data_IF_816160451591
#
_entry.id   IF_816160451591
#
_cell.length_a   1.000
_cell.length_b   1.000
_cell.length_c   1.000
_cell.angle_alpha   90.00
_cell.angle_beta   90.00
_cell.angle_gamma   90.00
#
_symmetry.space_group_name_H-M   'P 1'
#
loop_
_entity.id
_entity.type
_entity.pdbx_description
1 polymer ?
#
# COMPACT_ATOMS: atom_id res chain seq x y z
N UNK A 1 -5.31 -12.53 33.87
CA UNK A 1 -6.22 -11.95 32.44
C UNK A 1 -5.28 -12.22 31.34
N UNK A 2 -5.28 -13.03 29.97
CA UNK A 2 -4.68 -12.29 29.42
C UNK A 2 -3.12 -12.88 28.54
N UNK A 3 -2.52 -13.57 29.14
CA UNK A 3 -1.05 -13.92 28.75
C UNK A 3 -1.47 -14.74 27.12
N UNK A 4 -2.38 -15.33 27.12
CA UNK A 4 -2.65 -16.09 25.73
C UNK A 4 -1.96 -15.15 24.20
N UNK A 5 -2.95 -13.56 24.42
CA UNK A 5 -2.39 -12.99 22.96
C UNK A 5 -1.26 -12.36 23.78
N UNK A 6 -0.67 -11.82 24.57
CA UNK A 6 0.91 -11.92 24.64
C UNK A 6 2.03 -12.56 24.24
N UNK A 7 1.45 -13.63 24.38
CA UNK A 7 2.07 -15.42 24.24
C UNK A 7 2.02 -15.35 22.44
N UNK A 8 1.06 -14.94 22.45
CA UNK A 8 0.98 -15.09 20.64
C UNK A 8 1.45 -13.93 19.61
N UNK A 9 1.24 -12.55 20.05
CA UNK A 9 1.99 -11.73 19.56
C UNK A 9 4.27 -12.03 20.08
N UNK A 10 4.42 -12.53 21.18
CA UNK A 10 5.63 -12.71 20.98
C UNK A 10 6.26 -13.78 20.04
N UNK A 11 5.24 -15.02 19.69
CA UNK A 11 5.30 -15.93 18.95
C UNK A 11 5.45 -15.03 17.46
N UNK A 12 4.75 -14.38 17.33
CA UNK A 12 5.14 -13.42 15.64
C UNK A 12 5.95 -12.42 16.25
N UNK A 13 6.34 -11.94 16.34
CA UNK A 13 7.45 -10.90 16.48
C UNK A 13 8.77 -11.29 15.96
N UNK A 14 9.02 -12.90 16.00
CA UNK A 14 9.95 -13.42 14.68
C UNK A 14 9.90 -13.18 13.68
N UNK A 15 8.48 -12.56 13.10
CA UNK A 15 8.18 -12.65 11.51
C UNK A 15 8.77 -11.06 10.86
N UNK A 16 9.04 -10.11 12.05
CA UNK A 16 9.67 -8.47 11.80
C UNK A 16 10.50 -8.95 11.04
N UNK A 17 10.37 -8.37 9.30
CA UNK A 17 11.33 -7.96 8.80
C UNK A 17 11.22 -9.32 7.73
N UNK A 18 10.23 -10.14 7.75
CA UNK A 18 10.02 -11.46 7.19
C UNK A 18 9.46 -10.55 5.42
N UNK A 19 10.13 -10.56 4.77
CA UNK A 19 10.12 -10.27 3.26
C UNK A 19 8.80 -10.81 2.63
N UNK A 20 8.47 -10.81 1.21
CA UNK A 20 7.30 -11.74 0.26
C UNK A 20 7.56 -11.27 -1.30
N UNK A 21 7.46 -11.80 -2.05
CA UNK A 21 7.69 -11.75 -3.22
C UNK A 21 7.57 -10.66 -3.95
N UNK A 22 8.37 -9.99 -4.82
CA UNK A 22 7.94 -8.71 -5.40
C UNK A 22 6.88 -8.86 -6.13
N UNK A 23 5.79 -7.88 -6.46
CA UNK A 23 4.92 -7.84 -7.35
C UNK A 23 4.85 -6.26 -8.28
N UNK A 24 4.57 -6.79 -9.75
CA UNK A 24 5.01 -5.50 -10.94
C UNK A 24 3.41 -5.33 -10.92
N UNK A 25 3.28 -3.82 -11.45
CA UNK A 25 2.07 -2.89 -11.40
C UNK A 25 2.23 -2.45 -12.85
N UNK A 26 1.92 -2.82 -13.92
CA UNK A 26 1.54 -2.10 -14.88
C UNK A 26 0.24 -0.80 -14.95
N UNK A 27 1.41 0.72 -14.40
CA UNK A 27 0.13 1.60 -14.34
C UNK A 27 -0.50 2.13 -15.45
N UNK A 28 -2.10 1.66 -16.26
CA UNK A 28 -2.77 1.75 -16.87
C UNK A 28 -3.61 3.72 -16.74
N UNK A 29 -3.78 4.50 -17.73
CA UNK A 29 -4.18 5.32 -18.00
C UNK A 29 -5.54 5.61 -17.13
N UNK A 30 -6.59 4.43 -17.57
CA UNK A 30 -7.72 4.28 -16.90
C UNK A 30 -7.72 4.07 -15.31
N UNK A 31 -6.76 3.51 -15.11
CA UNK A 31 -7.05 3.16 -13.66
C UNK A 31 -6.77 4.32 -12.80
N UNK A 32 -5.79 5.13 -13.43
CA UNK A 32 -5.34 6.80 -13.14
C UNK A 32 -6.28 7.58 -13.08
N UNK A 33 -7.76 7.27 -14.21
CA UNK A 33 -8.49 7.84 -14.62
C UNK A 33 -9.42 7.71 -13.24
N UNK A 34 -10.22 6.33 -13.17
CA UNK A 34 -10.76 6.18 -12.25
C UNK A 34 -10.35 6.32 -10.75
N UNK A 35 -9.72 5.94 -10.49
CA UNK A 35 -8.67 6.54 -9.05
C UNK A 35 -9.24 8.47 -8.38
N UNK A 36 -8.98 8.53 -9.54
CA UNK A 36 -8.76 10.51 -9.97
C UNK A 36 -10.22 10.82 -9.49
N UNK A 37 -11.03 9.98 -10.29
CA UNK A 37 -12.70 10.57 -10.35
C UNK A 37 -12.98 9.83 -8.67
N UNK A 38 -12.60 9.21 -8.14
CA UNK A 38 -13.31 8.55 -7.42
C UNK A 38 -12.58 9.38 -5.71
N UNK A 39 -11.14 9.73 -6.04
CA UNK A 39 -10.55 10.65 -4.75
C UNK A 39 -11.18 11.82 -4.98
N UNK A 40 -12.13 12.51 -6.07
CA UNK A 40 -12.25 14.06 -6.27
C UNK A 40 -11.20 14.92 -6.83
N UNK A 41 -10.17 13.95 -7.20
CA UNK A 41 -9.57 14.96 -8.09
C UNK A 41 -9.98 15.75 -9.39
N UNK A 42 -9.20 16.88 -9.21
CA UNK A 42 -10.04 18.04 -10.38
C UNK A 42 -8.94 18.57 -11.24
N UNK A 43 -7.60 18.00 -10.83
CA UNK A 43 -6.42 18.90 -11.73
C UNK A 43 -6.53 18.07 -13.27
N UNK A 44 -6.38 18.64 -14.34
CA UNK A 44 -6.64 18.01 -15.64
C UNK A 44 -5.51 16.77 -16.20
N UNK A 45 -3.92 17.16 -15.57
CA UNK A 45 -2.97 16.33 -15.71
C UNK A 45 -3.21 14.80 -15.13
N UNK A 46 -4.16 14.90 -14.60
CA UNK A 46 -4.63 13.23 -13.97
C UNK A 46 -5.68 12.39 -15.15
N UNK A 47 -5.90 13.12 -15.99
CA UNK A 47 -7.00 13.10 -17.30
C UNK A 47 -6.68 12.82 -18.80
N UNK A 48 -6.23 13.95 -18.57
CA UNK A 48 -5.43 14.60 -20.43
C UNK A 48 -3.93 14.80 -20.57
N UNK A 49 -3.68 13.68 -21.68
CA UNK A 49 -2.32 13.42 -21.60
C UNK A 49 -2.02 15.01 -22.24
N UNK A 50 -2.95 15.72 -22.94
CA UNK A 50 -2.59 17.16 -23.24
C UNK A 50 -2.44 18.39 -22.19
N UNK A 51 -3.60 18.04 -21.62
CA UNK A 51 -2.91 18.93 -20.10
C UNK A 51 -1.95 18.35 -19.61
N UNK A 52 -1.54 17.26 -19.72
CA UNK A 52 -0.30 16.71 -18.71
C UNK A 52 0.87 17.29 -19.44
N UNK A 53 1.25 17.21 -20.93
CA UNK A 53 2.24 17.50 -21.74
C UNK A 53 2.24 19.25 -21.86
N UNK A 54 0.90 19.49 -21.55
CA UNK A 54 1.64 21.63 -22.03
C UNK A 54 1.90 21.94 -20.11
N UNK A 55 1.91 21.05 -18.82
CA UNK A 55 2.44 21.54 -17.48
C UNK A 55 3.70 20.75 -17.50
N UNK A 56 3.79 19.95 -18.48
CA UNK A 56 5.67 19.73 -18.89
C UNK A 56 5.94 18.52 -18.21
N UNK A 57 4.76 17.39 -18.19
CA UNK A 57 4.71 16.09 -17.91
C UNK A 57 4.86 15.34 -19.22
N UNK A 58 5.61 13.99 -19.32
CA UNK A 58 5.76 13.12 -20.35
C UNK A 58 4.60 12.22 -20.44
N UNK A 59 3.54 12.60 -19.58
CA UNK A 59 2.25 11.41 -19.35
C UNK A 59 0.90 12.04 -18.37
N UNK A 60 0.28 11.26 -18.42
CA UNK A 60 -0.82 11.48 -17.70
C UNK A 60 -0.30 11.09 -16.35
N UNK A 61 -0.43 12.14 -15.21
CA UNK A 61 0.28 11.90 -13.69
C UNK A 61 -0.74 11.01 -13.08
N UNK A 62 -0.11 9.95 -11.95
CA UNK A 62 -1.11 9.51 -11.41
C UNK A 62 -1.26 10.41 -9.66
N UNK A 63 -1.97 10.70 -9.30
CA UNK A 63 -2.24 11.18 -8.14
C UNK A 63 -1.50 10.71 -7.24
N UNK A 64 -0.97 11.47 -6.21
CA UNK A 64 0.48 10.61 -5.12
C UNK A 64 -0.33 9.21 -4.70
N UNK A 65 -1.71 9.66 -3.71
CA UNK A 65 -2.07 8.31 -3.19
C UNK A 65 -2.42 7.02 -3.90
N UNK A 66 -2.12 7.34 -5.23
CA UNK A 66 -2.27 6.41 -6.44
C UNK A 66 -1.42 5.06 -6.31
N UNK A 67 -0.46 5.52 -5.31
CA UNK A 67 0.73 4.18 -4.43
C UNK A 67 -0.22 3.20 -3.58
N UNK A 68 -1.45 3.53 -2.80
CA UNK A 68 -2.41 2.09 -2.71
C UNK A 68 -2.85 1.73 -3.52
N UNK A 69 -2.59 1.50 -4.99
CA UNK A 69 -3.50 0.83 -5.59
C UNK A 69 -1.93 -0.03 -6.58
N UNK A 70 -1.27 0.26 -7.12
CA UNK A 70 0.22 -0.77 -7.18
C UNK A 70 1.02 -1.32 -5.99
N UNK A 71 0.39 -0.84 -4.64
CA UNK A 71 1.62 -1.51 -3.77
C UNK A 71 1.05 -2.29 -3.56
N UNK A 72 -0.99 -2.86 -3.29
CA UNK A 72 -1.42 -3.37 -3.27
C UNK A 72 -1.51 -4.84 -3.24
N UNK A 73 -1.04 -5.35 -4.33
CA UNK A 73 -0.84 -6.85 -5.08
C UNK A 73 0.77 -6.76 -4.02
N UNK A 74 1.62 -6.19 -3.48
CA UNK A 74 2.68 -6.66 -2.93
C UNK A 74 2.33 -7.14 -1.10
N UNK A 75 1.18 -5.99 -0.82
CA UNK A 75 1.28 -5.74 0.62
C UNK A 75 -0.05 -7.02 1.21
N UNK A 76 -0.98 -7.62 0.08
CA UNK A 76 -1.82 -8.67 0.64
C UNK A 76 -1.05 -9.88 0.85
N UNK A 77 -0.35 -10.56 0.32
CA UNK A 77 0.53 -11.67 0.70
C UNK A 77 0.92 -11.62 1.92
N UNK A 78 1.57 -10.42 2.52
CA UNK A 78 1.72 -10.80 4.10
C UNK A 78 0.48 -10.40 5.09
N UNK A 79 -0.81 -10.06 4.42
CA UNK A 79 -1.93 -9.16 4.82
C UNK A 79 -2.53 -10.78 5.50
N UNK A 80 -2.49 -11.42 4.43
CA UNK A 80 -2.86 -13.12 4.14
C UNK A 80 -2.11 -13.86 4.79
N UNK A 81 -1.13 -14.37 4.97
CA UNK A 81 0.22 -14.97 5.54
C UNK A 81 -0.56 -15.38 7.00
N UNK A 82 -1.04 -16.82 7.28
CA UNK A 82 -1.16 -17.71 8.24
C UNK A 82 -0.81 -17.22 9.30
N UNK A 83 0.76 -17.35 9.32
CA UNK A 83 1.72 -16.93 10.49
C UNK A 83 1.72 -15.74 10.79
N UNK A 84 1.45 -14.37 10.28
CA UNK A 84 1.11 -13.48 10.56
C UNK A 84 -0.34 -13.40 11.51
N UNK A 85 -1.13 -13.94 10.64
CA UNK A 85 -2.68 -13.94 12.05
C UNK A 85 -3.76 -13.01 11.67
N UNK A 86 -3.64 -12.69 10.60
CA UNK A 86 -4.42 -11.04 11.16
C UNK A 86 -6.04 -11.63 11.77
N UNK A 87 -6.69 -11.31 11.98
CA UNK A 87 -8.18 -11.21 12.22
C UNK A 87 -8.87 -10.40 11.03
N UNK A 88 -9.68 -10.75 10.07
CA UNK A 88 -10.07 -9.49 9.20
C UNK A 88 -10.97 -9.04 9.35
N UNK A 89 -12.02 -9.97 10.39
CA UNK A 89 -13.43 -9.33 10.82
C UNK A 89 -13.22 -8.55 11.87
N UNK A 90 -12.01 -8.35 12.81
CA UNK A 90 -11.71 -7.22 13.76
C UNK A 90 -10.84 -6.20 13.39
N UNK A 91 -10.48 -6.43 11.65
CA UNK A 91 -9.39 -5.43 11.14
C UNK A 91 -10.08 -3.83 10.92
N UNK A 92 -9.11 -2.87 11.65
CA UNK A 92 -9.45 -1.20 11.05
C UNK A 92 -8.08 -0.94 10.39
N UNK A 93 -7.90 -0.27 9.78
CA UNK A 93 -7.19 0.68 9.03
C UNK A 93 -7.02 1.80 9.79
N UNK A 94 -5.52 1.40 10.83
CA UNK A 94 -4.94 2.57 11.87
C UNK A 94 -4.17 3.85 11.25
N UNK A 95 -3.48 3.38 10.53
CA UNK A 95 -2.47 4.86 10.04
C UNK A 95 -2.04 4.48 8.43
N UNK A 96 -1.43 5.09 7.95
CA UNK A 96 -0.62 5.12 6.50
C UNK A 96 0.23 6.20 6.30
N UNK A 97 1.54 6.21 6.27
CA UNK A 97 2.29 7.12 5.76
C UNK A 97 3.13 6.55 4.38
N UNK A 98 3.22 8.10 3.68
CA UNK A 98 4.16 7.66 2.67
C UNK A 98 4.94 8.77 2.49
N UNK A 99 6.18 7.82 1.83
CA UNK A 99 7.43 8.75 1.20
C UNK A 99 7.58 8.86 0.03
N UNK A 100 7.56 9.84 -0.75
CA UNK A 100 7.37 9.70 -2.78
C UNK A 100 8.60 10.64 -2.51
N UNK A 101 9.40 9.78 -4.03
CA UNK A 101 10.72 10.96 -4.50
C UNK A 101 9.97 10.97 -6.22
N UNK A 102 9.97 10.24 -6.68
CA UNK A 102 9.36 10.47 -8.15
C UNK A 102 7.66 10.62 -8.37
N UNK A 103 7.44 10.89 -9.30
CA UNK A 103 5.75 10.83 -9.63
C UNK A 103 5.96 9.46 -10.56
N UNK A 104 4.89 9.25 -10.41
CA UNK A 104 4.04 8.10 -11.45
C UNK A 104 3.06 8.46 -12.59
N UNK A 105 3.64 7.93 -13.90
CA UNK A 105 2.89 8.00 -14.97
C UNK A 105 1.85 7.00 -15.49
N UNK A 106 0.99 7.29 -16.12
CA UNK A 106 0.53 6.34 -17.34
C UNK A 106 1.80 5.49 -18.40
N UNK A 107 1.87 4.41 -18.09
CA UNK A 107 2.39 3.50 -18.85
C UNK A 107 4.15 2.80 -17.72
N UNK A 108 4.08 3.27 -16.52
CA UNK A 108 5.18 2.82 -15.71
C UNK A 108 4.59 1.75 -15.51
N UNK A 109 5.64 0.69 -15.19
CA UNK A 109 6.00 -0.46 -14.81
C UNK A 109 6.80 -0.13 -13.13
N UNK A 110 5.85 -0.43 -12.17
CA UNK A 110 5.94 -0.70 -10.53
C UNK A 110 6.67 -1.67 -9.95
N UNK A 111 7.03 -2.10 -9.52
CA UNK A 111 7.88 -3.21 -8.61
C UNK A 111 7.90 -2.74 -7.28
N UNK A 112 7.52 -3.75 -6.60
CA UNK A 112 6.68 -3.25 -5.14
C UNK A 112 7.39 -4.64 -4.37
N UNK A 113 7.98 -4.06 -3.34
CA UNK A 113 8.66 -5.26 -2.25
C UNK A 113 7.54 -5.24 -1.03
N UNK A 114 7.08 -5.66 -0.16
CA UNK A 114 6.38 -5.65 1.06
C UNK A 114 7.26 -6.71 2.15
N UNK A 115 7.42 -6.23 3.08
CA UNK A 115 7.80 -6.78 4.73
C UNK A 115 7.19 -6.68 5.90
N UNK A 116 7.28 -7.09 6.87
CA UNK A 116 6.70 -7.18 8.02
C UNK A 116 7.17 -6.06 8.45
N UNK A 117 6.83 -4.84 9.28
CA UNK A 117 7.58 -3.75 9.61
C UNK A 117 7.69 -4.35 11.16
N UNK A 118 6.53 -4.33 11.82
CA UNK A 118 7.00 -4.39 13.28
C UNK A 118 5.17 -5.34 13.66
N UNK A 119 4.99 -5.96 14.53
CA UNK A 119 4.14 -6.43 15.81
C UNK A 119 3.99 -6.15 16.61
N UNK A 120 2.98 -5.91 17.36
CA UNK A 120 2.61 -5.16 18.85
C UNK A 120 1.47 -5.53 19.07
N UNK A 121 1.86 -5.27 20.69
CA UNK A 121 0.11 -4.91 20.87
C UNK A 121 0.07 -3.95 21.98
N UNK A 122 -0.83 -3.11 22.15
CA UNK A 122 -1.21 -2.14 22.99
C UNK A 122 -2.81 -2.69 23.30
N UNK A 123 -2.55 -2.02 24.78
CA UNK A 123 -4.27 -2.54 25.68
C UNK A 123 -4.68 -4.12 25.43
N UNK A 124 -5.71 -4.09 24.67
CA UNK A 124 -6.24 -5.59 24.21
C UNK A 124 -6.41 -5.28 22.73
N UNK A 125 -5.67 -4.11 21.70
CA UNK A 125 -5.20 -4.69 20.51
C UNK A 125 -4.14 -4.88 20.12
N UNK A 126 -3.57 -5.51 18.79
CA UNK A 126 -2.60 -5.89 17.71
C UNK A 126 -2.46 -5.24 16.36
N UNK A 127 -0.88 -4.40 16.84
CA UNK A 127 -1.10 -3.67 15.50
C UNK A 127 -0.15 -4.45 14.72
N UNK A 128 0.01 -4.20 13.05
CA UNK A 128 0.37 -5.25 12.42
C UNK A 128 1.03 -4.21 11.55
N UNK A 129 1.92 -3.62 11.21
CA UNK A 129 2.68 -2.74 10.33
C UNK A 129 3.47 -3.65 8.93
N UNK A 130 3.10 -2.86 8.05
CA UNK A 130 4.11 -3.29 6.88
C UNK A 130 4.42 -2.21 6.22
N UNK A 131 5.54 -2.67 5.92
CA UNK A 131 6.39 -1.51 4.68
C UNK A 131 6.75 -1.93 3.47
N UNK A 132 6.69 -1.00 2.39
CA UNK A 132 6.25 -1.31 0.64
C UNK A 132 6.66 -0.41 0.17
#
# INVERSE_FOLDING_TARGET
MNREWEVAVAGQVSLVGKSYEPFEYEVGREKIREYAHVVGENNPVHFDPHAAHEAGFRAVVAPPMFAVVYSAGAVAPAMLDPAVGMNFAMMVHGGQEFAWSELVYAGDTITTTASVRDLYARDSMKFYVFES
#
